data_IF_861628855342
#
_entry.id   IF_861628855342
#
_cell.length_a   1.000
_cell.length_b   1.000
_cell.length_c   1.000
_cell.angle_alpha   90.00
_cell.angle_beta   90.00
_cell.angle_gamma   90.00
#
_symmetry.space_group_name_H-M   'P 1'
#
loop_
_entity.id
_entity.type
_entity.pdbx_description
1 polymer ?
#
# COMPACT_ATOMS: atom_id res chain seq x y z
N UNK A 1 -6.40 -23.53 6.94
CA UNK A 1 -4.43 -22.92 7.33
C UNK A 1 -4.17 -23.47 8.49
N UNK A 2 -5.56 -23.67 9.69
CA UNK A 2 -5.31 -24.09 10.93
C UNK A 2 -4.69 -25.31 10.93
N UNK A 3 -5.21 -26.65 9.90
CA UNK A 3 -5.03 -27.61 9.93
C UNK A 3 -4.01 -27.73 9.30
N UNK A 4 -3.05 -27.35 8.49
CA UNK A 4 -2.38 -26.35 7.35
C UNK A 4 -0.84 -26.78 8.47
N UNK A 5 -1.00 -25.16 9.79
CA UNK A 5 -0.33 -25.06 10.60
C UNK A 5 0.23 -26.33 11.66
N UNK A 6 -0.80 -27.09 11.69
CA UNK A 6 -0.76 -28.46 12.86
C UNK A 6 0.28 -29.60 11.92
N UNK A 7 -0.34 -29.81 11.19
CA UNK A 7 0.64 -30.47 9.79
C UNK A 7 2.10 -30.09 9.89
N UNK A 8 2.50 -28.90 10.10
CA UNK A 8 3.45 -28.52 9.79
C UNK A 8 4.81 -28.28 11.27
N UNK A 9 3.95 -28.50 11.67
CA UNK A 9 4.21 -28.51 13.36
C UNK A 9 4.90 -30.16 13.82
N UNK A 10 4.07 -30.47 12.83
CA UNK A 10 4.34 -32.17 13.45
C UNK A 10 5.20 -32.42 12.61
N UNK A 11 5.26 -32.00 11.45
CA UNK A 11 6.66 -32.54 10.79
C UNK A 11 7.77 -31.58 10.65
N UNK A 12 8.07 -30.92 11.68
CA UNK A 12 8.87 -29.87 11.72
C UNK A 12 9.15 -30.26 13.60
N UNK A 13 9.74 -31.40 13.53
CA UNK A 13 10.24 -31.75 15.34
C UNK A 13 12.17 -31.44 14.93
N UNK A 14 12.68 -30.77 14.67
CA UNK A 14 14.23 -30.47 14.86
C UNK A 14 14.07 -28.60 14.86
N UNK A 15 14.05 -28.60 16.08
CA UNK A 15 14.56 -26.71 16.05
C UNK A 15 16.32 -26.80 15.33
N UNK A 16 15.90 -25.31 15.68
CA UNK A 16 17.09 -25.15 14.73
C UNK A 16 18.29 -24.63 15.64
N UNK A 17 19.15 -24.45 15.96
CA UNK A 17 20.26 -24.21 17.02
C UNK A 17 20.00 -22.36 17.83
N UNK A 18 19.12 -21.71 17.10
CA UNK A 18 18.46 -20.98 17.86
C UNK A 18 17.15 -20.99 18.07
N UNK A 19 16.35 -22.21 18.32
CA UNK A 19 15.11 -22.52 19.07
C UNK A 19 14.19 -22.10 17.82
N UNK A 20 14.50 -21.96 16.54
CA UNK A 20 13.07 -21.79 15.66
C UNK A 20 13.21 -23.03 14.81
N UNK A 21 12.07 -23.32 14.56
CA UNK A 21 11.41 -24.45 14.05
C UNK A 21 11.22 -24.21 12.92
N UNK A 22 12.50 -25.13 12.00
CA UNK A 22 12.60 -25.17 10.54
C UNK A 22 11.15 -25.29 9.55
N UNK A 23 10.55 -24.44 9.64
CA UNK A 23 8.72 -24.30 8.73
C UNK A 23 9.33 -24.77 7.67
N UNK A 24 10.29 -24.70 6.61
CA UNK A 24 11.21 -25.03 5.45
C UNK A 24 10.88 -26.43 5.37
N UNK A 25 11.41 -27.25 5.85
CA UNK A 25 11.73 -28.33 6.06
C UNK A 25 10.16 -29.13 6.54
N UNK A 26 9.32 -28.55 7.27
CA UNK A 26 7.79 -29.37 7.12
C UNK A 26 7.02 -29.07 6.16
N UNK A 27 7.41 -28.06 5.44
CA UNK A 27 6.57 -27.81 4.31
C UNK A 27 7.12 -28.55 3.30
N UNK A 28 8.17 -28.78 3.12
CA UNK A 28 8.53 -29.60 2.14
C UNK A 28 8.36 -31.39 2.46
N UNK A 29 8.65 -31.41 3.52
CA UNK A 29 8.23 -32.68 4.49
C UNK A 29 6.47 -33.21 3.78
N UNK A 30 5.51 -32.37 3.97
CA UNK A 30 4.00 -32.31 4.21
C UNK A 30 3.96 -32.60 2.11
N UNK A 31 4.63 -31.57 1.64
CA UNK A 31 4.20 -31.54 0.17
C UNK A 31 4.65 -33.43 -0.17
N UNK A 32 5.67 -33.62 -0.15
CA UNK A 32 6.19 -35.04 -0.30
C UNK A 32 5.32 -36.32 0.12
N UNK A 33 4.87 -36.12 1.25
CA UNK A 33 4.39 -37.29 2.11
C UNK A 33 2.76 -37.07 2.15
N UNK A 34 1.75 -36.11 1.55
CA UNK A 34 0.89 -35.90 1.84
C UNK A 34 0.07 -35.31 0.51
N UNK A 35 -1.01 -35.45 0.22
CA UNK A 35 -1.74 -34.84 -1.18
C UNK A 35 -2.64 -33.79 -0.69
N UNK A 36 -1.80 -33.27 0.50
CA UNK A 36 -2.53 -31.44 0.84
C UNK A 36 -1.82 -30.74 -0.20
N UNK A 37 -2.35 -29.61 -0.70
CA UNK A 37 -1.71 -28.49 -1.59
C UNK A 37 -1.36 -27.34 -1.11
N UNK A 38 -0.34 -27.29 -1.33
CA UNK A 38 0.30 -26.40 -0.93
C UNK A 38 -0.75 -24.77 -1.16
N UNK A 39 -1.39 -24.09 -0.17
CA UNK A 39 -1.62 -22.68 -0.33
C UNK A 39 -1.43 -21.60 0.88
N UNK A 40 -1.54 -19.85 0.49
CA UNK A 40 -1.23 -19.18 1.43
C UNK A 40 -2.33 -18.40 1.31
N UNK A 41 -3.12 -17.91 3.07
CA UNK A 41 -3.76 -17.16 2.88
C UNK A 41 -3.08 -15.61 3.85
N UNK A 42 -3.79 -14.38 2.97
CA UNK A 42 -3.92 -13.32 3.83
C UNK A 42 -5.34 -12.22 3.96
N UNK A 43 -5.25 -12.48 5.23
CA UNK A 43 -6.37 -11.71 5.49
C UNK A 43 -6.63 -10.63 6.42
N UNK A 44 -7.39 -9.98 5.89
CA UNK A 44 -7.74 -8.50 6.74
C UNK A 44 -8.99 -8.09 7.05
N UNK A 45 -9.60 -8.25 8.45
CA UNK A 45 -10.91 -8.04 8.73
C UNK A 45 -11.65 -8.93 7.89
N UNK A 46 -12.69 -8.94 7.27
CA UNK A 46 -13.81 -9.90 5.88
C UNK A 46 -12.49 -10.18 4.98
N UNK A 47 -11.68 -9.00 4.15
CA UNK A 47 -10.90 -9.30 3.16
C UNK A 47 -10.03 -10.14 3.38
N UNK A 48 -10.00 -11.06 2.25
CA UNK A 48 -9.05 -12.40 2.45
C UNK A 48 -8.45 -12.58 0.94
N UNK A 49 -7.21 -13.21 0.41
CA UNK A 49 -6.80 -13.57 -0.52
C UNK A 49 -6.14 -14.95 -0.77
N UNK A 50 -6.20 -15.91 -1.15
CA UNK A 50 -6.05 -17.29 -1.20
C UNK A 50 -5.09 -17.26 -2.68
N UNK A 51 -3.45 -17.76 -2.24
CA UNK A 51 -2.39 -18.32 -3.11
C UNK A 51 -2.64 -19.97 -3.36
N UNK A 52 -2.62 -20.03 -4.46
CA UNK A 52 -2.63 -21.45 -5.21
C UNK A 52 -1.19 -21.50 -6.39
N UNK A 53 -0.83 -22.36 -6.08
CA UNK A 53 -0.01 -23.22 -7.42
C UNK A 53 -0.67 -22.82 -9.02
N UNK A 54 -1.36 -23.83 -9.16
CA UNK A 54 -2.30 -24.39 -10.39
C UNK A 54 -3.48 -23.31 -9.69
N UNK A 55 -4.46 -23.50 -11.16
CA UNK A 55 -6.00 -22.90 -11.24
C UNK A 55 -6.94 -23.55 -10.74
N UNK A 56 -6.51 -25.17 -11.34
CA UNK A 56 -7.28 -26.36 -10.47
C UNK A 56 -7.49 -26.61 -9.08
N UNK A 57 -6.24 -25.99 -8.47
CA UNK A 57 -6.21 -26.25 -6.67
C UNK A 57 -7.17 -24.61 -6.52
N UNK A 58 -6.69 -23.53 -7.33
CA UNK A 58 -8.06 -22.32 -6.67
C UNK A 58 -9.38 -22.25 -7.26
N UNK A 59 -9.61 -23.41 -7.87
CA UNK A 59 -10.84 -23.75 -8.31
C UNK A 59 -11.50 -24.59 -7.02
N UNK A 60 -11.23 -25.85 -6.87
CA UNK A 60 -11.39 -26.63 -5.72
C UNK A 60 -10.73 -26.17 -4.03
N UNK A 61 -9.91 -25.11 -3.96
CA UNK A 61 -10.14 -24.18 -2.80
C UNK A 61 -10.85 -23.21 -2.54
N UNK A 62 -11.63 -22.53 -3.58
CA UNK A 62 -12.44 -21.50 -4.13
C UNK A 62 -14.36 -22.46 -3.20
N UNK A 63 -14.30 -23.42 -3.94
CA UNK A 63 -15.40 -24.36 -3.45
C UNK A 63 -15.83 -25.09 -2.13
N UNK A 64 -14.27 -25.33 -1.59
CA UNK A 64 -13.97 -25.81 -0.54
C UNK A 64 -14.68 -24.86 0.78
N UNK A 65 -14.17 -23.42 0.61
CA UNK A 65 -13.89 -22.08 1.26
C UNK A 65 -15.78 -22.02 1.71
N UNK A 66 -15.79 -21.81 0.23
CA UNK A 66 -17.70 -21.56 -0.12
C UNK A 66 -18.23 -22.20 0.93
N UNK A 67 -18.13 -23.44 1.00
CA UNK A 67 -18.89 -24.51 1.62
C UNK A 67 -18.47 -24.49 3.13
N UNK A 68 -16.99 -24.62 3.46
CA UNK A 68 -16.72 -24.31 4.64
C UNK A 68 -17.42 -23.00 5.58
N UNK A 69 -17.28 -21.65 4.95
CA UNK A 69 -18.00 -20.65 5.54
C UNK A 69 -19.51 -21.02 5.95
N UNK A 70 -20.08 -21.21 4.58
CA UNK A 70 -21.41 -21.26 4.36
C UNK A 70 -22.04 -22.60 6.26
N UNK A 71 -21.45 -23.84 5.66
CA UNK A 71 -21.36 -24.86 6.92
C UNK A 71 -21.30 -24.39 8.02
N UNK A 72 -20.17 -24.15 8.29
CA UNK A 72 -19.65 -23.54 9.75
C UNK A 72 -19.50 -22.38 10.48
N UNK A 73 -19.94 -21.35 9.50
CA UNK A 73 -20.35 -19.61 10.12
C UNK A 73 -21.82 -19.40 9.53
N UNK A 74 -22.33 -20.05 8.62
CA UNK A 74 -23.65 -19.38 7.81
C UNK A 74 -23.35 -17.89 7.15
N UNK A 75 -22.02 -17.93 6.55
CA UNK A 75 -21.59 -16.65 5.56
C UNK A 75 -21.69 -17.16 4.30
N UNK A 76 -22.88 -16.66 3.68
CA UNK A 76 -22.46 -16.24 2.37
C UNK A 76 -21.74 -15.23 1.88
N UNK A 77 -20.76 -16.28 0.86
CA UNK A 77 -20.20 -15.24 -0.14
C UNK A 77 -20.41 -14.76 -1.46
N UNK A 78 -19.89 -13.23 -1.45
CA UNK A 78 -20.55 -12.35 -2.78
C UNK A 78 -19.92 -12.87 -3.53
N UNK A 79 -20.13 -13.46 -4.61
CA UNK A 79 -20.13 -13.86 -6.08
C UNK A 79 -19.44 -12.96 -7.17
N UNK A 80 -19.88 -11.97 -6.97
CA UNK A 80 -19.48 -10.69 -7.37
C UNK A 80 -18.36 -10.27 -7.49
N UNK A 81 -17.68 -10.29 -5.96
CA UNK A 81 -16.32 -10.19 -5.54
C UNK A 81 -15.28 -11.19 -5.60
N UNK A 82 -15.86 -12.69 -5.63
CA UNK A 82 -15.08 -13.71 -5.37
C UNK A 82 -14.97 -14.33 -6.61
N UNK A 83 -13.56 -13.74 -7.45
CA UNK A 83 -12.71 -14.35 -8.57
C UNK A 83 -11.41 -14.77 -8.25
N UNK A 84 -11.00 -16.16 -9.30
CA UNK A 84 -9.63 -16.33 -9.37
C UNK A 84 -9.34 -15.55 -10.58
N UNK A 85 -8.03 -15.18 -10.16
CA UNK A 85 -7.13 -14.70 -10.89
C UNK A 85 -5.70 -15.17 -11.24
N UNK A 86 -5.32 -14.83 -12.02
CA UNK A 86 -4.25 -15.72 -12.74
C UNK A 86 -3.12 -14.04 -12.62
N UNK A 87 -2.27 -14.00 -11.21
CA UNK A 87 -1.66 -12.45 -11.18
C UNK A 87 -0.35 -12.29 -12.01
N UNK A 88 -0.03 -13.30 -12.77
CA UNK A 88 0.65 -13.32 -13.82
C UNK A 88 0.37 -12.90 -15.46
N UNK A 89 -1.28 -12.84 -15.35
CA UNK A 89 -2.13 -12.08 -16.79
C UNK A 89 -2.34 -11.08 -16.29
N UNK A 90 -3.01 -10.92 -14.93
CA UNK A 90 -4.15 -9.75 -14.22
C UNK A 90 -3.24 -9.44 -13.29
N UNK A 91 -3.66 -8.26 -12.63
CA UNK A 91 -3.54 -7.43 -11.56
C UNK A 91 -4.68 -7.52 -10.71
N UNK A 92 -4.33 -8.09 -9.52
CA UNK A 92 -4.87 -8.07 -8.55
C UNK A 92 -5.35 -6.99 -7.58
N UNK A 93 -6.48 -6.57 -7.06
CA UNK A 93 -6.95 -5.35 -6.18
C UNK A 93 -6.91 -5.94 -4.74
N UNK A 94 -5.92 -5.68 -4.11
CA UNK A 94 -6.11 -6.08 -2.41
C UNK A 94 -5.92 -4.72 -1.67
N UNK A 95 -6.43 -4.29 -0.59
CA UNK A 95 -6.32 -3.15 0.42
C UNK A 95 -5.88 -1.77 -0.28
N UNK A 96 -6.23 -1.59 -1.26
CA UNK A 96 -5.89 -0.35 -2.54
C UNK A 96 -4.63 -0.33 -2.82
N UNK A 97 -4.25 -1.63 -2.92
CA UNK A 97 -2.89 -1.86 -3.97
C UNK A 97 -3.34 -2.66 -4.82
N UNK A 98 -2.51 -2.60 -6.22
CA UNK A 98 -2.81 -3.23 -7.69
C UNK A 98 -1.47 -4.20 -7.96
N UNK A 99 -1.36 -5.65 -7.39
CA UNK A 99 -0.23 -6.34 -7.55
C UNK A 99 -0.08 -7.24 -8.56
N UNK A 100 0.74 -7.08 -9.59
CA UNK A 100 0.89 -8.14 -10.70
C UNK A 100 2.23 -9.07 -10.21
N UNK A 101 2.09 -10.64 -10.90
CA UNK A 101 3.65 -10.92 -11.08
C UNK A 101 4.18 -10.85 -12.14
N UNK A 102 5.29 -10.26 -12.69
CA UNK A 102 5.82 -10.57 -14.16
C UNK A 102 7.43 -11.05 -13.87
N UNK A 103 7.95 -11.76 -15.39
CA UNK A 103 9.17 -11.95 -15.20
C UNK A 103 9.89 -11.15 -15.30
N UNK A 104 11.34 -11.19 -14.46
CA UNK A 104 12.40 -10.02 -14.75
C UNK A 104 13.23 -10.31 -16.24
N UNK A 105 13.22 -9.27 -16.80
CA UNK A 105 13.93 -9.68 -18.24
C UNK A 105 15.54 -10.31 -17.79
N UNK A 106 16.32 -9.74 -16.82
CA UNK A 106 17.81 -10.52 -16.54
C UNK A 106 17.42 -11.60 -16.69
N UNK A 107 17.11 -12.18 -15.36
CA UNK A 107 17.36 -13.52 -14.33
C UNK A 107 15.94 -14.01 -14.70
N UNK A 108 15.06 -14.20 -15.50
CA UNK A 108 14.07 -14.88 -16.52
C UNK A 108 13.19 -15.68 -14.82
N UNK A 109 13.46 -14.40 -13.41
CA UNK A 109 12.66 -14.61 -12.02
C UNK A 109 11.72 -14.21 -12.29
N UNK A 110 10.40 -14.46 -11.58
CA UNK A 110 9.14 -14.19 -11.19
C UNK A 110 9.40 -12.68 -10.06
N UNK A 111 8.79 -11.57 -10.45
CA UNK A 111 9.01 -10.79 -9.41
C UNK A 111 7.79 -10.08 -9.29
N UNK A 112 7.49 -9.19 -8.07
CA UNK A 112 5.71 -8.97 -7.41
C UNK A 112 6.09 -7.63 -8.04
N UNK A 113 5.07 -7.19 -8.76
CA UNK A 113 4.96 -5.46 -9.02
C UNK A 113 3.91 -4.69 -8.47
N UNK A 114 3.96 -3.75 -7.97
CA UNK A 114 2.91 -3.48 -6.83
C UNK A 114 2.82 -1.59 -7.19
N UNK A 115 1.36 -1.36 -7.20
CA UNK A 115 1.32 0.42 -7.33
C UNK A 115 -0.14 0.36 -6.33
N UNK A 116 -0.13 1.82 -6.53
CA UNK A 116 -1.72 2.21 -5.54
C UNK A 116 -2.71 2.03 -6.59
N UNK A 117 -3.77 1.58 -6.19
CA UNK A 117 -4.52 1.30 -7.15
C UNK A 117 -5.32 2.58 -7.68
N UNK A 118 -5.72 2.23 -8.63
CA UNK A 118 -6.46 3.78 -9.45
C UNK A 118 -7.55 4.58 -8.70
N UNK A 119 -8.40 3.80 -8.62
CA UNK A 119 -9.44 3.88 -6.80
C UNK A 119 -8.70 4.96 -6.31
N UNK A 120 -7.64 4.39 -5.50
CA UNK A 120 -7.41 4.94 -4.13
C UNK A 120 -6.74 6.24 -4.39
N UNK A 121 -5.74 6.07 -5.87
CA UNK A 121 -4.93 7.01 -6.28
C UNK A 121 -5.72 8.11 -6.88
N UNK A 122 -7.07 8.34 -7.50
CA UNK A 122 -7.83 9.47 -7.64
C UNK A 122 -8.32 9.52 -6.51
N UNK A 123 -9.19 9.25 -5.61
CA UNK A 123 -9.20 9.57 -4.32
C UNK A 123 -8.76 10.49 -3.25
N UNK A 124 -7.46 9.89 -3.49
CA UNK A 124 -6.27 10.66 -2.52
C UNK A 124 -6.01 11.79 -3.20
N UNK A 125 -5.54 11.41 -4.56
CA UNK A 125 -5.27 12.99 -5.37
C UNK A 125 -6.40 14.00 -5.26
N UNK A 126 -7.72 13.30 -5.60
CA UNK A 126 -8.86 14.62 -5.16
C UNK A 126 -9.00 14.92 -3.71
N UNK A 127 -8.48 14.48 -2.71
CA UNK A 127 -8.59 14.72 -1.12
C UNK A 127 -7.38 15.69 -1.00
N UNK A 128 -6.14 15.71 -1.64
CA UNK A 128 -5.13 16.52 -1.36
C UNK A 128 -4.90 17.99 -1.91
N UNK A 129 -5.76 17.59 -3.05
CA UNK A 129 -5.74 18.73 -4.46
C UNK A 129 -6.69 19.89 -3.75
N UNK A 130 -7.64 19.51 -3.12
CA UNK A 130 -8.94 20.19 -2.14
C UNK A 130 -8.15 21.10 -1.02
N UNK A 131 -7.35 20.07 -0.47
CA UNK A 131 -7.01 20.55 0.62
C UNK A 131 -6.11 21.38 0.18
N UNK A 132 -5.05 21.54 -0.65
CA UNK A 132 -4.21 22.69 -1.31
C UNK A 132 -5.18 23.45 -1.54
N UNK A 133 -6.47 23.73 -2.08
CA UNK A 133 -7.09 24.75 -2.36
C UNK A 133 -7.51 25.30 -1.24
N UNK A 134 -7.86 24.88 -0.24
CA UNK A 134 -8.44 25.04 1.04
C UNK A 134 -7.15 26.20 1.92
N UNK A 135 -5.86 25.66 1.99
CA UNK A 135 -4.77 26.23 2.65
C UNK A 135 -4.91 27.57 1.89
N UNK A 136 -4.51 26.96 0.93
CA UNK A 136 -4.25 28.05 -0.22
C UNK A 136 -5.15 29.64 0.06
N UNK A 137 -6.46 29.25 0.36
CA UNK A 137 -7.37 30.52 0.60
C UNK A 137 -7.58 31.19 1.77
N UNK A 138 -6.60 30.33 2.51
CA UNK A 138 -6.70 30.76 4.12
C UNK A 138 -4.82 31.40 4.21
N UNK A 139 -3.95 31.46 3.23
CA UNK A 139 -2.85 31.83 3.54
C UNK A 139 -2.11 32.93 4.68
N UNK A 140 -2.89 33.78 4.70
CA UNK A 140 -2.45 34.90 5.57
C UNK A 140 -2.70 35.02 6.61
N UNK A 141 -3.42 33.65 7.16
CA UNK A 141 -4.25 33.66 8.88
C UNK A 141 -4.00 32.34 9.32
N UNK A 142 -4.08 32.42 10.60
CA UNK A 142 -4.16 31.57 11.63
C UNK A 142 -4.61 30.02 11.09
N UNK A 143 -5.96 30.17 10.16
CA UNK A 143 -6.64 29.07 9.73
C UNK A 143 -5.62 28.26 8.39
N UNK A 144 -4.83 29.26 7.81
CA UNK A 144 -4.24 28.27 6.82
C UNK A 144 -3.19 27.76 7.52
N UNK A 145 -2.48 27.67 8.57
CA UNK A 145 -1.63 27.36 9.30
C UNK A 145 -2.41 26.19 9.68
N UNK A 146 -3.36 25.60 10.11
CA UNK A 146 -4.23 24.88 10.83
C UNK A 146 -4.84 24.15 9.54
N UNK A 147 -4.83 24.39 8.21
CA UNK A 147 -5.29 23.43 7.02
C UNK A 147 -4.32 22.96 6.52
N UNK A 148 -3.00 23.71 6.44
CA UNK A 148 -1.46 23.34 6.22
C UNK A 148 -1.30 22.21 6.78
N UNK A 149 -1.37 21.96 8.40
CA UNK A 149 -1.19 21.06 9.25
C UNK A 149 -2.24 19.72 8.82
N UNK A 150 -2.96 19.75 8.56
CA UNK A 150 -3.68 19.24 7.80
C UNK A 150 -3.25 18.42 6.05
N UNK A 151 -3.04 18.98 5.53
CA UNK A 151 -2.53 18.67 4.67
C UNK A 151 -1.37 17.75 4.45
N UNK A 152 -0.21 18.17 5.72
CA UNK A 152 0.90 17.75 5.83
C UNK A 152 0.37 16.49 6.48
N UNK A 153 -0.36 15.70 7.32
CA UNK A 153 -0.76 15.16 8.27
C UNK A 153 -1.36 14.01 6.95
N UNK A 154 -1.95 14.49 6.11
CA UNK A 154 -2.80 13.94 4.89
C UNK A 154 -1.72 13.55 4.44
N UNK A 155 -0.48 13.99 3.71
CA UNK A 155 0.67 13.78 2.79
C UNK A 155 1.29 12.47 3.42
N UNK A 156 1.54 12.48 5.10
CA UNK A 156 2.20 11.29 5.69
C UNK A 156 1.69 9.98 6.05
N UNK A 157 0.40 10.47 5.96
CA UNK A 157 -0.51 8.91 6.32
C UNK A 157 -0.25 8.26 4.67
N UNK A 158 -0.56 9.40 3.75
CA UNK A 158 0.10 8.55 2.14
C UNK A 158 0.73 7.81 1.96
N UNK A 159 2.06 8.32 2.51
CA UNK A 159 3.46 7.90 2.46
C UNK A 159 3.56 7.00 3.43
N UNK A 160 3.03 6.86 4.41
CA UNK A 160 2.73 5.53 5.33
C UNK A 160 2.55 4.47 5.73
N UNK A 161 1.25 4.67 4.47
CA UNK A 161 0.27 3.46 4.12
C UNK A 161 0.77 2.60 2.97
N UNK A 162 1.49 3.93 1.87
CA UNK A 162 1.57 2.77 0.64
C UNK A 162 3.34 2.79 0.71
N UNK A 163 4.09 3.41 1.51
CA UNK A 163 5.67 2.99 1.75
C UNK A 163 6.11 1.12 1.09
N UNK A 164 5.36 0.49 0.92
CA UNK A 164 5.60 -0.79 0.83
C UNK A 164 5.22 -1.43 -0.39
N UNK A 165 4.95 -0.77 -1.69
CA UNK A 165 4.79 -0.81 -3.21
C UNK A 165 5.89 -0.45 -3.57
N UNK A 166 6.32 -1.26 -4.41
CA UNK A 166 7.18 -0.95 -5.14
C UNK A 166 7.61 0.04 -6.43
N UNK A 167 6.33 0.93 -6.66
CA UNK A 167 6.27 1.80 -7.48
C UNK A 167 5.76 3.07 -7.25
N UNK A 168 6.13 3.23 -5.40
CA UNK A 168 4.74 3.99 -5.50
C UNK A 168 5.44 5.09 -5.66
N UNK A 169 6.64 5.89 -6.02
CA UNK A 169 7.05 7.27 -6.19
C UNK A 169 6.78 7.45 -7.44
N UNK A 170 6.88 6.58 -8.59
CA UNK A 170 5.95 6.42 -10.04
C UNK A 170 4.51 7.08 -9.77
N UNK A 171 3.81 6.54 -8.78
CA UNK A 171 2.35 6.71 -8.73
C UNK A 171 1.92 7.84 -8.13
N UNK A 172 2.26 8.15 -7.43
CA UNK A 172 2.36 9.68 -5.84
C UNK A 172 2.60 10.71 -7.00
N UNK A 173 4.12 11.00 -7.63
CA UNK A 173 4.43 12.02 -8.55
C UNK A 173 3.26 12.96 -9.66
N UNK A 174 2.22 11.92 -10.08
CA UNK A 174 1.40 12.47 -10.58
C UNK A 174 0.48 13.19 -9.86
N UNK A 175 0.03 12.92 -8.74
CA UNK A 175 -0.57 13.80 -7.74
C UNK A 175 0.40 15.15 -7.09
N UNK A 176 1.11 14.66 -6.90
CA UNK A 176 2.42 15.47 -6.65
C UNK A 176 2.75 16.71 -7.45
N UNK A 177 2.75 16.57 -8.56
CA UNK A 177 2.61 17.13 -10.02
C UNK A 177 1.34 18.42 -10.36
N UNK A 178 0.15 17.91 -9.78
CA UNK A 178 -1.10 18.17 -9.98
C UNK A 178 -1.44 19.36 -8.63
N UNK A 179 -0.77 19.14 -7.27
CA UNK A 179 -0.55 19.57 -6.34
C UNK A 179 -0.23 20.60 -6.38
N UNK A 180 1.17 20.85 -7.04
CA UNK A 180 2.00 21.50 -6.76
C UNK A 180 1.51 22.64 -7.86
N UNK A 181 1.25 22.59 -9.20
CA UNK A 181 0.43 23.65 -10.16
C UNK A 181 -0.11 24.26 -9.64
N UNK A 182 -1.51 23.94 -8.64
CA UNK A 182 -2.53 24.20 -7.94
C UNK A 182 -2.14 25.25 -6.79
N UNK A 183 -1.08 24.54 -6.26
CA UNK A 183 -0.69 25.79 -5.37
C UNK A 183 0.48 26.67 -5.65
N UNK A 184 1.25 25.99 -6.48
CA UNK A 184 1.62 27.70 -7.11
C UNK A 184 1.13 28.87 -7.87
N UNK A 185 0.05 28.13 -8.59
CA UNK A 185 -0.56 29.45 -9.35
C UNK A 185 -1.79 29.95 -8.70
N UNK A 186 -2.17 29.24 -7.56
CA UNK A 186 -2.75 30.56 -6.56
C UNK A 186 -1.85 31.07 -5.26
N UNK A 187 -0.75 30.48 -4.86
CA UNK A 187 0.39 31.31 -4.42
C UNK A 187 1.62 32.01 -4.87
N UNK A 188 1.88 32.34 -6.05
CA UNK A 188 2.38 32.84 -6.98
C UNK A 188 1.81 34.38 -7.57
N UNK A 189 0.97 34.81 -7.45
CA UNK A 189 0.11 36.03 -8.20
C UNK A 189 0.73 36.93 -7.98
N UNK A 190 0.31 38.31 -8.97
CA UNK A 190 0.73 39.26 -8.75
C UNK A 190 1.04 39.69 -7.79
N UNK A 191 0.64 39.84 -6.49
CA UNK A 191 0.71 40.41 -5.48
C UNK A 191 1.69 39.55 -4.13
N UNK A 192 2.54 39.14 -5.00
CA UNK A 192 3.43 38.21 -3.88
C UNK A 192 3.99 36.87 -4.13
N UNK A 193 5.02 36.45 -4.45
CA UNK A 193 5.35 34.76 -4.57
C UNK A 193 5.56 34.27 -2.80
N UNK A 194 4.32 33.73 -2.52
CA UNK A 194 4.17 33.54 -1.14
C UNK A 194 4.58 32.20 -0.58
N UNK A 195 5.35 31.29 -1.96
CA UNK A 195 6.47 30.17 -1.81
C UNK A 195 7.68 30.50 -1.39
N UNK A 196 8.19 29.55 -0.83
CA UNK A 196 9.95 30.18 -0.15
C UNK A 196 10.53 28.65 -0.38
N UNK A 197 11.87 28.40 -0.71
CA UNK A 197 12.97 27.61 -0.59
C UNK A 197 13.12 27.50 0.99
N UNK A 198 12.82 28.52 1.25
CA UNK A 198 13.65 28.45 3.21
C UNK A 198 12.38 28.98 3.95
N UNK A 199 12.56 28.47 5.23
CA UNK A 199 11.64 28.82 6.29
C UNK A 199 12.00 28.92 7.85
N UNK A 200 11.09 27.88 9.05
CA UNK A 200 11.52 27.67 9.65
C UNK A 200 12.44 25.93 9.85
N UNK A 201 13.74 26.33 10.49
CA UNK A 201 13.91 24.93 11.08
C UNK A 201 13.03 23.95 10.74
N UNK A 202 13.66 22.74 10.05
CA UNK A 202 12.80 21.44 10.35
C UNK A 202 12.76 20.59 12.00
N UNK A 203 11.92 20.46 12.17
CA UNK A 203 12.56 19.31 13.48
C UNK A 203 12.90 17.90 12.74
N UNK A 204 13.70 17.22 13.98
CA UNK A 204 14.30 16.05 13.78
C UNK A 204 13.67 14.98 12.79
N UNK A 205 12.33 14.82 13.02
CA UNK A 205 11.80 13.59 11.99
C UNK A 205 11.51 14.27 10.66
N UNK A 206 11.17 15.62 10.41
CA UNK A 206 10.51 16.57 9.13
C UNK A 206 12.13 16.14 8.29
N UNK A 207 13.40 17.01 9.26
CA UNK A 207 14.97 16.89 8.73
C UNK A 207 15.59 15.05 7.70
N UNK A 208 14.82 14.38 8.90
CA UNK A 208 15.14 13.23 8.46
C UNK A 208 14.36 12.32 7.04
N UNK A 209 13.09 12.89 7.05
CA UNK A 209 12.50 12.62 5.86
C UNK A 209 12.25 13.30 4.86
N UNK A 210 12.44 14.88 5.08
CA UNK A 210 12.44 15.11 3.84
C UNK A 210 13.53 16.63 3.94
N UNK A 211 14.52 16.69 4.73
CA UNK A 211 15.51 17.54 5.00
C UNK A 211 16.67 17.43 3.76
N UNK A 212 16.68 16.21 2.89
CA UNK A 212 17.30 16.31 0.74
C UNK A 212 16.13 16.41 0.01
N UNK A 213 14.80 16.63 0.22
CA UNK A 213 13.73 16.88 -0.62
C UNK A 213 13.78 18.30 -1.53
N UNK A 214 14.01 18.13 -2.76
CA UNK A 214 14.24 19.62 -3.77
C UNK A 214 12.51 20.11 -3.64
N UNK A 215 11.72 19.56 -4.01
CA UNK A 215 10.65 19.64 -3.94
C UNK A 215 9.65 20.37 -2.72
N UNK A 216 10.76 20.29 -1.39
CA UNK A 216 10.55 21.38 -0.29
C UNK A 216 9.97 22.43 -0.62
N UNK A 217 8.74 23.27 0.10
CA UNK A 217 8.85 24.68 -0.05
C UNK A 217 7.87 25.07 1.52
N UNK A 218 8.13 26.11 1.77
CA UNK A 218 7.43 26.88 3.04
C UNK A 218 6.42 27.91 2.27
N UNK A 219 5.22 28.37 3.48
CA UNK A 219 4.53 29.59 3.09
C UNK A 219 5.30 30.55 3.62
N UNK A 220 5.22 32.10 2.74
CA UNK A 220 6.16 33.12 3.08
C UNK A 220 5.66 33.78 4.33
N UNK A 221 4.19 33.94 4.80
CA UNK A 221 3.95 34.44 5.81
C UNK A 221 4.07 33.64 7.48
N UNK A 222 3.95 32.29 7.14
CA UNK A 222 4.03 31.91 8.45
C UNK A 222 5.69 30.80 8.61
N UNK A 223 6.25 30.55 7.53
CA UNK A 223 7.46 30.15 7.15
C UNK A 223 7.34 28.34 7.59
N UNK A 224 6.20 27.91 7.78
CA UNK A 224 5.75 26.27 7.85
C UNK A 224 5.79 25.62 6.15
N UNK A 225 6.54 24.56 6.54
CA UNK A 225 6.74 23.54 5.49
C UNK A 225 5.96 22.76 5.10
N UNK A 226 6.14 23.04 3.88
CA UNK A 226 4.81 21.96 2.67
C UNK A 226 5.21 20.98 2.62
N UNK A 227 4.86 19.55 2.63
CA UNK A 227 5.63 18.87 2.83
C UNK A 227 4.90 17.86 1.31
N UNK A 228 6.30 17.54 0.33
CA UNK A 228 6.38 16.93 -0.83
C UNK A 228 5.55 15.51 -0.65
N UNK A 229 4.57 15.36 -2.07
CA UNK A 229 3.66 14.08 -1.73
C UNK A 229 4.57 12.39 -2.31
#
# INVERSE_FOLDING_TARGET
>A
QWQYSRVTDNYSQKPQRNGTVDRCHGYRAMRESTKLKEMWIVRYADDFRIFCKTRGDAEKTKIAIEKWLKDRLRLDVSQEKTRIVNTRQRSMEFLGFNIKVHKKRKDSKYVVDSHISEKALKAKGEKLTNQVKVFCKYKDSDQGVKELVIYNAMVLGIQNYYRIATNVAGDLNHIQQRAYRIMYNRLNTQSGNALRKEGRALTGLEKQRFGKSKSLRYMAGTKEPIYPI
#
